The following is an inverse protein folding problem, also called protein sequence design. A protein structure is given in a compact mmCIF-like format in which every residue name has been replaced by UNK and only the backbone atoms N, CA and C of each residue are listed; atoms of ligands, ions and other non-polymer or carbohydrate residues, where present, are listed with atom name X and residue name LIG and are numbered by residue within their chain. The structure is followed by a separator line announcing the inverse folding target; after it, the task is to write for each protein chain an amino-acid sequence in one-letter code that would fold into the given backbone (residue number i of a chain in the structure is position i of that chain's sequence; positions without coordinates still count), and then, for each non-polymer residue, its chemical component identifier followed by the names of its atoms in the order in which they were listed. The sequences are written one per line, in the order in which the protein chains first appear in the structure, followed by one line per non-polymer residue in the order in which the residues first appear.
data_IF_906893311636
#
_entry.id   IF_906893311636
#
_cell.length_a   1.000
_cell.length_b   1.000
_cell.length_c   1.000
_cell.angle_alpha   90.00
_cell.angle_beta   90.00
_cell.angle_gamma   90.00
#
_symmetry.space_group_name_H-M   'P 1'
#
loop_
_entity.id
_entity.type
_entity.pdbx_description
1 polymer ?
#
# COMPACT_ATOMS: atom_id res chain seq x y z
N UNK A 1 -7.23 4.04 17.13
CA UNK A 1 -6.77 2.40 16.75
C UNK A 1 -7.92 2.29 16.06
N UNK A 2 -8.06 0.82 15.04
CA UNK A 2 -9.60 0.30 14.82
C UNK A 2 -9.01 -1.13 13.77
N UNK A 3 -9.68 -2.01 14.50
CA UNK A 3 -9.72 -3.16 14.68
C UNK A 3 -11.29 -3.58 13.93
N UNK A 4 -11.09 -4.11 12.25
CA UNK A 4 -12.47 -4.53 11.52
C UNK A 4 -12.45 -6.32 11.35
N UNK A 5 -13.23 -6.79 12.23
CA UNK A 5 -13.73 -7.98 12.14
C UNK A 5 -14.04 -8.07 10.52
N UNK A 6 -14.21 -9.18 9.74
CA UNK A 6 -15.44 -9.70 8.31
C UNK A 6 -15.74 -10.92 8.59
N UNK A 7 -16.05 -11.07 8.32
CA UNK A 7 -16.71 -12.64 7.41
C UNK A 7 -16.83 -12.51 6.23
N UNK A 8 -16.54 -13.24 5.51
CA UNK A 8 -16.77 -13.86 3.86
C UNK A 8 -18.06 -14.47 3.78
N UNK A 9 -19.28 -14.10 2.80
CA UNK A 9 -20.75 -15.60 2.56
C UNK A 9 -19.76 -15.88 1.01
N UNK A 10 -20.17 -17.06 0.47
CA UNK A 10 -21.10 -18.15 1.53
C UNK A 10 -20.05 -19.07 2.14
N UNK A 11 -18.48 -18.83 1.78
CA UNK A 11 -17.40 -19.44 2.57
C UNK A 11 -17.23 -19.68 3.84
N UNK A 12 -17.84 -18.86 4.94
CA UNK A 12 -17.42 -18.20 5.87
C UNK A 12 -16.22 -18.13 6.70
N UNK A 13 -15.34 -17.47 5.71
CA UNK A 13 -13.90 -17.14 5.82
C UNK A 13 -14.11 -16.38 6.62
N UNK A 14 -13.33 -16.21 7.88
CA UNK A 14 -12.96 -15.46 8.65
C UNK A 14 -11.61 -14.33 8.28
N UNK A 15 -11.85 -12.86 8.48
CA UNK A 15 -10.34 -12.34 8.48
C UNK A 15 -10.61 -10.94 9.59
N UNK A 16 -9.69 -9.99 9.45
CA UNK A 16 -9.32 -9.42 10.15
C UNK A 16 -8.51 -7.72 9.72
N UNK A 17 -9.47 -6.88 10.18
CA UNK A 17 -8.33 -5.70 9.26
C UNK A 17 -7.78 -4.70 10.62
N UNK A 18 -6.63 -4.92 10.78
CA UNK A 18 -6.07 -3.57 11.76
C UNK A 18 -5.54 -2.64 10.95
N UNK A 19 -5.99 -1.25 12.13
CA UNK A 19 -5.58 0.03 11.11
C UNK A 19 -4.44 0.78 12.83
N UNK A 20 -3.61 1.15 12.43
CA UNK A 20 -3.06 1.98 13.98
C UNK A 20 -2.31 3.28 13.19
N UNK A 21 -2.91 4.31 13.60
CA UNK A 21 -2.52 5.79 13.21
C UNK A 21 -1.18 5.91 14.57
N UNK A 22 -0.03 6.02 14.31
CA UNK A 22 0.49 6.53 15.34
C UNK A 22 0.63 7.94 15.81
N UNK A 23 0.73 8.83 14.26
CA UNK A 23 0.55 10.24 14.12
C UNK A 23 0.00 10.90 13.15
N UNK A 24 -0.18 11.94 12.60
CA UNK A 24 -0.57 12.84 11.93
C UNK A 24 -0.10 11.92 10.60
N UNK A 25 1.51 11.82 10.21
CA UNK A 25 2.06 11.49 9.12
C UNK A 25 2.13 10.05 9.21
N UNK A 26 2.62 8.77 9.94
CA UNK A 26 2.54 7.62 10.46
C UNK A 26 1.21 6.32 10.55
N UNK A 27 1.18 5.77 9.52
CA UNK A 27 -0.12 4.75 9.33
C UNK A 27 0.01 3.09 9.45
N UNK A 28 0.33 2.32 10.05
CA UNK A 28 -0.05 1.14 9.70
C UNK A 28 -1.07 0.54 9.28
N UNK A 29 -1.30 -0.36 8.27
CA UNK A 29 -2.69 -1.23 8.34
C UNK A 29 -1.73 -2.61 7.89
N UNK A 30 -3.00 -3.45 8.59
CA UNK A 30 -2.22 -4.61 8.42
C UNK A 30 -3.65 -5.53 8.28
N UNK A 31 -3.54 -6.99 7.87
CA UNK A 31 -5.07 -7.39 7.09
C UNK A 31 -4.60 -8.88 7.46
N UNK A 32 -5.57 -9.66 7.84
CA UNK A 32 -5.39 -11.38 7.95
C UNK A 32 -6.56 -12.05 7.62
N UNK A 33 -6.43 -13.29 6.94
CA UNK A 33 -7.65 -14.17 7.04
C UNK A 33 -6.99 -15.33 7.48
N UNK A 34 -8.17 -15.74 8.52
CA UNK A 34 -7.96 -17.49 9.16
C UNK A 34 -7.68 -18.35 8.47
N UNK A 35 -8.35 -18.62 6.92
CA UNK A 35 -8.85 -19.80 6.34
C UNK A 35 -7.54 -20.08 5.50
N UNK A 36 -6.98 -18.89 5.26
CA UNK A 36 -5.95 -19.25 4.16
C UNK A 36 -4.55 -18.71 5.02
N UNK A 37 -4.75 -17.97 6.06
CA UNK A 37 -3.04 -17.79 6.67
C UNK A 37 -2.77 -16.47 5.91
N UNK A 38 -3.15 -16.31 4.22
CA UNK A 38 -2.92 -15.11 4.31
C UNK A 38 -2.81 -13.78 4.96
N UNK A 39 -1.52 -12.81 4.97
CA UNK A 39 -1.76 -11.52 5.51
C UNK A 39 -1.08 -10.40 4.50
N UNK A 40 -1.37 -9.19 4.69
CA UNK A 40 -0.89 -8.42 4.20
C UNK A 40 -0.33 -6.90 5.47
N UNK A 41 0.87 -6.43 5.01
CA UNK A 41 0.96 -5.31 5.99
C UNK A 41 1.31 -3.89 4.67
N UNK A 42 1.08 -2.94 5.45
CA UNK A 42 1.18 -1.34 4.33
C UNK A 42 1.64 -0.51 5.70
N UNK A 43 2.68 -0.05 5.37
CA UNK A 43 2.96 0.98 6.28
C UNK A 43 3.11 2.77 5.39
N UNK A 44 1.94 3.53 5.79
CA UNK A 44 2.22 4.82 5.07
C UNK A 44 3.16 5.90 6.26
N UNK A 45 4.09 6.67 5.05
CA UNK A 45 4.68 7.56 5.97
C UNK A 45 4.30 9.08 5.07
N UNK A 46 4.05 10.35 5.69
CA UNK A 46 3.54 11.12 4.89
C UNK A 46 4.41 12.37 5.35
N UNK A 47 5.41 12.84 4.87
CA UNK A 47 6.10 14.06 4.82
C UNK A 47 5.66 15.57 4.37
N UNK A 48 5.22 16.00 5.12
CA UNK A 48 4.61 17.34 5.18
C UNK A 48 2.98 17.63 3.52
N UNK A 49 2.39 18.17 3.46
CA UNK A 49 1.83 18.36 2.26
C UNK A 49 1.87 17.28 0.93
N UNK A 50 2.97 17.60 0.51
CA UNK A 50 3.88 16.77 -0.92
C UNK A 50 4.56 15.56 -1.20
N UNK A 51 4.67 15.00 -0.05
CA UNK A 51 5.10 13.68 -0.20
C UNK A 51 4.65 12.56 0.76
N UNK A 52 4.31 11.35 -0.11
CA UNK A 52 3.71 10.33 0.69
C UNK A 52 4.60 9.16 0.44
N UNK A 53 5.23 8.35 1.51
CA UNK A 53 5.75 7.16 1.02
C UNK A 53 4.86 5.98 1.58
N UNK A 54 4.54 5.04 0.60
CA UNK A 54 4.17 3.77 1.34
C UNK A 54 4.87 2.42 0.72
N UNK A 55 4.45 1.84 2.03
CA UNK A 55 5.88 0.45 1.59
C UNK A 55 4.53 -0.82 2.17
N UNK A 56 4.68 -2.00 1.11
CA UNK A 56 3.51 -3.32 1.59
C UNK A 56 4.13 -4.41 1.36
N UNK A 57 3.92 -5.32 1.85
CA UNK A 57 3.91 -6.39 1.37
C UNK A 57 2.55 -7.38 1.45
N UNK A 58 2.59 -8.19 0.44
CA UNK A 58 1.45 -8.93 0.99
C UNK A 58 1.39 -10.84 0.35
N UNK A 59 1.65 -11.16 0.98
CA UNK A 59 1.99 -12.42 1.35
C UNK A 59 0.89 -13.70 0.35
N UNK A 60 0.30 -13.58 -0.12
CA UNK A 60 -0.96 -14.03 -0.66
C UNK A 60 0.46 -14.09 -2.41
N UNK A 61 0.48 -13.23 -3.06
CA UNK A 61 1.42 -12.88 -4.30
C UNK A 61 2.88 -12.94 -4.06
N UNK A 62 3.19 -12.44 -2.31
CA UNK A 62 4.73 -12.77 -2.11
C UNK A 62 5.18 -11.58 -2.57
N UNK A 63 4.29 -10.02 -2.80
CA UNK A 63 5.01 -9.01 -3.41
C UNK A 63 5.15 -7.76 -2.41
N UNK A 64 6.76 -7.52 -1.99
CA UNK A 64 7.06 -6.46 -1.41
C UNK A 64 7.02 -5.18 -3.00
N UNK A 65 6.16 -4.39 -2.12
CA UNK A 65 6.02 -2.75 -2.71
C UNK A 65 6.29 -1.82 -2.25
N UNK A 66 6.94 -0.89 -2.32
CA UNK A 66 6.75 0.69 -2.31
C UNK A 66 6.30 1.49 -3.26
N UNK A 67 5.89 3.13 -2.41
CA UNK A 67 5.45 3.82 -3.72
C UNK A 67 6.01 5.46 -2.88
N UNK A 68 6.61 5.76 -3.48
CA UNK A 68 6.33 7.44 -3.62
C UNK A 68 5.50 8.12 -4.47
N UNK A 69 4.45 9.13 -3.49
CA UNK A 69 4.24 10.45 -4.01
C UNK A 69 4.31 11.50 -3.79
N UNK A 70 4.56 12.55 -4.96
CA UNK A 70 5.04 13.47 -4.70
C UNK A 70 3.68 14.37 -5.66
N UNK A 71 3.53 15.66 -4.86
CA UNK A 71 2.66 16.44 -5.08
C UNK A 71 1.46 17.17 -4.76
N UNK A 72 1.20 18.34 -4.23
CA UNK A 72 0.38 19.15 -3.44
C UNK A 72 -0.66 18.54 -3.45
N UNK A 73 -1.86 18.26 -2.03
CA UNK A 73 -3.19 17.47 -2.11
C UNK A 73 -4.06 18.64 -2.77
N UNK A 74 -3.93 19.87 -1.97
CA UNK A 74 -4.67 21.03 -1.99
C UNK A 74 -3.96 22.22 -3.25
N UNK A 75 -3.09 22.20 -3.96
CA UNK A 75 -2.49 23.38 -4.64
C UNK A 75 -3.45 22.94 -6.36
N UNK A 76 -3.22 24.40 -6.63
CA UNK A 76 -4.37 24.93 -7.52
C UNK A 76 -3.42 24.50 -8.51
N UNK A 77 -4.59 23.92 -9.57
CA UNK A 77 -3.68 23.61 -10.86
C UNK A 77 -2.40 24.10 -11.84
N UNK A 78 -2.41 25.47 -11.67
CA UNK A 78 -1.42 26.35 -12.16
C UNK A 78 -0.22 26.17 -11.78
N UNK A 79 -0.26 25.98 -9.73
CA UNK A 79 1.09 26.13 -9.36
C UNK A 79 1.37 24.78 -9.02
N UNK A 80 0.70 23.76 -8.24
CA UNK A 80 1.28 22.55 -7.95
C UNK A 80 2.08 21.67 -8.86
N UNK A 81 3.06 21.15 -8.32
CA UNK A 81 3.56 19.78 -9.06
C UNK A 81 2.63 18.92 -9.46
N UNK A 82 2.38 18.50 -11.00
CA UNK A 82 1.46 17.90 -11.13
C UNK A 82 1.87 16.65 -10.01
N UNK A 83 0.34 15.77 -9.62
CA UNK A 83 0.51 14.55 -8.70
C UNK A 83 1.19 13.43 -9.25
N UNK A 84 2.39 12.79 -9.08
CA UNK A 84 3.29 11.83 -9.37
C UNK A 84 3.75 11.19 -8.69
N UNK A 85 2.70 9.38 -8.94
CA UNK A 85 2.87 8.41 -8.49
C UNK A 85 4.20 7.61 -8.83
N UNK A 86 5.56 7.41 -8.23
CA UNK A 86 6.55 6.54 -8.52
C UNK A 86 6.19 5.35 -7.51
N UNK A 87 6.15 4.21 -8.19
CA UNK A 87 5.73 2.68 -7.59
C UNK A 87 6.94 1.32 -7.81
N UNK A 88 7.75 1.23 -7.00
CA UNK A 88 8.35 -0.31 -7.00
C UNK A 88 7.66 -1.07 -6.73
N UNK A 89 7.85 -2.43 -7.19
CA UNK A 89 7.26 -3.57 -7.04
C UNK A 89 8.25 -5.14 -7.22
N UNK A 90 8.68 -5.60 -6.41
CA UNK A 90 9.06 -6.42 -6.42
C UNK A 90 9.10 -7.63 -5.91
N UNK A 91 8.38 -8.42 -6.85
CA UNK A 91 7.59 -9.97 -7.08
C UNK A 91 8.64 -10.96 -6.43
N UNK A 92 8.72 -11.62 -5.22
CA UNK A 92 9.54 -12.76 -5.14
C UNK A 92 8.62 -14.37 -5.40
N UNK A 93 8.74 -15.02 -6.30
CA UNK A 93 8.06 -16.51 -6.59
C UNK A 93 8.43 -17.12 -4.77
N UNK A 94 7.81 -18.22 -5.01
CA UNK A 94 8.28 -19.12 -3.75
C UNK A 94 8.85 -20.01 -4.25
N UNK A 95 8.93 -20.54 -5.44
CA UNK A 95 9.21 -21.64 -6.09
C UNK A 95 10.80 -21.84 -6.59
N UNK A 96 11.33 -20.17 -6.95
CA UNK A 96 12.61 -19.97 -7.46
C UNK A 96 12.83 -18.36 -7.48
N UNK A 97 13.42 -18.34 -6.14
CA UNK A 97 14.28 -17.09 -6.08
C UNK A 97 14.80 -16.00 -7.30
N UNK A 98 15.64 -16.80 -8.23
CA UNK A 98 16.51 -16.57 -9.05
C UNK A 98 14.68 -15.71 -10.23
N UNK A 99 13.49 -16.49 -10.15
CA UNK A 99 12.49 -15.60 -11.36
C UNK A 99 12.07 -14.54 -10.68
N UNK A 100 12.72 -14.12 -9.57
CA UNK A 100 12.21 -12.44 -9.06
C UNK A 100 12.03 -11.41 -9.86
N UNK A 101 10.62 -11.11 -10.09
CA UNK A 101 10.58 -9.46 -11.10
C UNK A 101 10.44 -8.42 -10.10
N UNK A 102 11.33 -7.22 -10.58
CA UNK A 102 11.26 -5.96 -10.31
C UNK A 102 10.30 -5.38 -11.52
N UNK A 103 9.19 -4.62 -11.05
CA UNK A 103 8.48 -3.95 -11.59
C UNK A 103 8.65 -2.78 -11.17
N UNK A 104 8.97 -1.72 -12.03
CA UNK A 104 8.52 -0.32 -11.90
C UNK A 104 7.29 0.40 -12.73
N UNK A 105 6.81 1.36 -12.26
CA UNK A 105 5.31 2.11 -12.51
C UNK A 105 5.62 3.73 -12.27
N UNK A 106 5.63 4.49 -13.21
CA UNK A 106 4.64 5.40 -13.19
C UNK A 106 3.43 5.79 -13.32
N UNK A 107 3.15 6.74 -12.57
CA UNK A 107 1.76 7.23 -12.90
C UNK A 107 1.53 8.74 -12.60
N UNK A 108 1.61 9.59 -13.54
CA UNK A 108 1.09 10.87 -13.65
C UNK A 108 -0.24 10.89 -13.82
N UNK A 109 -0.77 12.18 -12.92
CA UNK A 109 -2.14 12.78 -13.13
C UNK A 109 -2.05 14.05 -13.20
N UNK A 110 -3.07 13.88 -14.89
CA UNK A 110 -2.93 15.87 -15.63
C UNK A 110 -4.69 16.02 -15.04
N UNK A 111 -4.57 16.10 -13.94
CA UNK A 111 -6.46 16.49 -12.82
C UNK A 111 -5.87 18.12 -13.18
N UNK A 112 -6.94 18.34 -14.38
CA UNK A 112 -7.16 19.75 -15.33
C UNK A 112 -8.39 20.83 -13.97
#
# INVERSE_FOLDING_TARGET
MSFIPSISLPSNALSFAFKRRFDSNNKLSYWYNFDTNYWSAVYKHTYGKDYKLKAGYDSEVRLGWASLWVGDEDGKAKMAPMKLKVQFMLQVPQDDINSSVLMFRVKKRWDI
#
